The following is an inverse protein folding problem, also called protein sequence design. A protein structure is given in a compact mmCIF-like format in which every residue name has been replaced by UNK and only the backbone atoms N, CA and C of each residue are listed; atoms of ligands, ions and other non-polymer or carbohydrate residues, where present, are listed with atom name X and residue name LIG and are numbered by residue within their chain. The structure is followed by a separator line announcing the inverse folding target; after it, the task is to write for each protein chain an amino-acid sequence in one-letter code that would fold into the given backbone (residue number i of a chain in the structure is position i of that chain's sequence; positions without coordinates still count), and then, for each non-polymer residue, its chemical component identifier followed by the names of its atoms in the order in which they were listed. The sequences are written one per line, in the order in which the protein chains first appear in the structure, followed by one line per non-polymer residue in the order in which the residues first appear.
data_IF_507812398938
#
_entry.id   IF_507812398938
#
_cell.length_a   1.000
_cell.length_b   1.000
_cell.length_c   1.000
_cell.angle_alpha   90.00
_cell.angle_beta   90.00
_cell.angle_gamma   90.00
#
_symmetry.space_group_name_H-M   'P 1'
#
loop_
_entity.id
_entity.type
_entity.pdbx_description
1 polymer ?
#
# COMPACT_ATOMS: atom_id res chain seq x y z
N UNK A 1 -15.36 27.85 5.68
CA UNK A 1 -15.85 26.58 6.46
C UNK A 1 -14.42 26.08 6.68
N UNK A 2 -13.70 26.40 8.16
CA UNK A 2 -12.58 25.53 8.37
C UNK A 2 -12.99 24.29 8.86
N UNK A 3 -13.14 23.50 7.18
CA UNK A 3 -12.93 21.93 7.78
C UNK A 3 -12.28 21.69 8.94
N UNK A 4 -12.48 20.87 10.45
CA UNK A 4 -11.88 20.93 11.34
C UNK A 4 -10.88 20.07 10.76
N UNK A 5 -9.68 20.08 10.61
CA UNK A 5 -8.79 18.96 10.29
C UNK A 5 -8.79 17.92 11.43
N UNK A 6 -9.14 16.82 11.28
CA UNK A 6 -8.96 15.76 12.33
C UNK A 6 -7.99 15.56 12.80
N UNK A 7 -7.85 15.60 14.31
CA UNK A 7 -6.70 15.15 15.18
C UNK A 7 -6.16 14.16 15.72
N UNK A 8 -5.32 13.59 15.34
CA UNK A 8 -4.72 11.94 16.00
C UNK A 8 -4.69 12.16 16.77
N UNK A 9 -5.35 11.36 18.16
CA UNK A 9 -5.35 11.09 19.23
C UNK A 9 -4.43 11.09 19.86
N UNK A 10 -3.66 9.54 19.00
CA UNK A 10 -3.01 8.61 19.74
C UNK A 10 -1.60 9.05 19.33
N UNK A 11 -0.41 8.81 19.86
CA UNK A 11 1.09 9.11 20.16
C UNK A 11 1.44 7.56 19.47
N UNK A 12 2.32 8.40 18.41
CA UNK A 12 3.23 6.97 17.41
C UNK A 12 4.05 6.64 17.79
N UNK A 13 4.36 5.26 17.98
CA UNK A 13 6.08 5.17 17.92
C UNK A 13 6.86 5.29 16.85
N UNK A 14 8.41 5.23 17.23
CA UNK A 14 9.33 5.77 16.67
C UNK A 14 9.12 5.12 15.01
N UNK A 15 9.03 3.41 15.03
CA UNK A 15 8.90 2.81 13.15
C UNK A 15 7.60 3.54 12.58
N UNK A 16 5.99 4.17 12.86
CA UNK A 16 5.38 4.16 12.78
C UNK A 16 5.62 6.02 12.10
N UNK A 17 6.36 6.33 13.06
CA UNK A 17 6.45 7.59 12.59
C UNK A 17 7.04 8.29 11.67
N UNK A 18 8.24 7.49 11.19
CA UNK A 18 8.96 7.26 10.07
C UNK A 18 8.66 6.70 8.75
N UNK A 19 7.34 6.20 8.89
CA UNK A 19 6.66 5.73 7.43
C UNK A 19 6.14 7.22 7.55
N UNK A 20 5.43 7.71 8.02
CA UNK A 20 4.38 8.59 8.33
C UNK A 20 5.28 9.83 7.49
N UNK A 21 6.25 10.18 8.29
CA UNK A 21 7.52 11.50 7.74
C UNK A 21 7.93 11.14 5.99
N UNK A 22 8.41 9.71 5.63
CA UNK A 22 8.50 9.39 4.62
C UNK A 22 7.47 9.35 3.38
N UNK A 23 6.44 8.88 3.79
CA UNK A 23 4.95 9.72 2.93
C UNK A 23 5.07 10.52 2.60
N UNK A 24 5.12 11.55 3.30
CA UNK A 24 4.51 12.58 3.30
C UNK A 24 6.17 13.53 2.66
N UNK A 25 7.30 13.11 2.38
CA UNK A 25 8.58 13.43 1.72
C UNK A 25 7.94 14.03 0.32
N UNK A 26 8.48 15.71 -0.23
CA UNK A 26 7.98 15.29 -1.85
C UNK A 26 8.66 14.80 -2.66
N UNK A 27 9.73 14.52 -1.94
CA UNK A 27 10.93 13.36 -3.43
C UNK A 27 9.83 11.69 -3.13
N UNK A 28 9.31 11.45 -2.30
CA UNK A 28 8.74 10.22 -2.41
C UNK A 28 6.89 9.62 -2.26
N UNK A 29 6.43 9.85 -3.35
CA UNK A 29 5.09 9.73 -4.01
C UNK A 29 4.38 8.30 -3.46
N UNK A 30 5.52 6.77 -3.20
CA UNK A 30 5.19 5.77 -2.88
C UNK A 30 5.88 4.74 -2.13
N UNK A 31 5.10 3.82 -1.36
CA UNK A 31 6.20 3.17 -0.24
C UNK A 31 5.44 1.83 0.03
N UNK A 32 5.87 0.93 0.03
CA UNK A 32 6.02 -0.48 0.46
C UNK A 32 6.13 -0.86 1.84
N UNK A 33 5.49 -1.32 3.02
CA UNK A 33 5.17 -0.80 4.34
C UNK A 33 5.10 -2.51 4.79
N UNK A 34 6.40 -3.09 5.09
CA UNK A 34 6.32 -4.70 5.66
C UNK A 34 6.01 -3.96 6.90
N UNK A 35 5.41 -4.82 7.67
CA UNK A 35 4.71 -4.83 8.88
C UNK A 35 4.28 -6.12 9.57
N UNK A 36 5.37 -6.67 10.81
CA UNK A 36 4.66 -7.83 11.67
C UNK A 36 3.79 -7.86 11.84
N UNK A 37 2.69 -9.08 12.66
CA UNK A 37 1.90 -9.01 13.45
C UNK A 37 1.90 -7.96 14.63
N UNK A 38 0.95 -7.32 15.13
CA UNK A 38 1.11 -6.41 15.75
C UNK A 38 2.14 -5.16 16.07
N UNK A 39 2.32 -4.97 14.83
CA UNK A 39 3.12 -3.69 14.51
C UNK A 39 1.89 -2.23 14.47
N UNK A 40 0.86 -2.31 14.34
CA UNK A 40 -0.14 -1.07 14.41
C UNK A 40 -0.12 -0.60 13.13
N UNK A 41 0.03 -1.28 11.86
CA UNK A 41 0.09 -0.99 10.38
C UNK A 41 -1.38 -0.43 9.89
N UNK A 42 -2.39 -0.55 10.88
CA UNK A 42 -3.65 0.56 10.55
C UNK A 42 -3.34 1.52 11.34
N UNK A 43 -2.95 2.26 12.44
CA UNK A 43 -2.68 3.21 13.24
C UNK A 43 -1.83 3.81 11.90
N UNK A 44 -0.56 3.38 11.63
CA UNK A 44 0.55 3.98 10.60
C UNK A 44 -0.37 4.69 9.32
N UNK A 45 -1.26 3.97 8.85
CA UNK A 45 -2.13 4.22 7.52
C UNK A 45 -2.82 5.43 8.08
N UNK A 46 -3.72 5.15 9.46
CA UNK A 46 -4.53 6.50 9.35
C UNK A 46 -4.12 7.84 9.72
N UNK A 47 -2.61 7.95 10.54
CA UNK A 47 -1.85 8.83 10.49
C UNK A 47 -1.20 9.73 9.34
N UNK A 48 -0.90 8.66 8.20
CA UNK A 48 -0.41 8.89 7.02
C UNK A 48 -1.79 9.96 6.58
N UNK A 49 -2.74 9.33 6.40
CA UNK A 49 -4.29 9.97 6.03
C UNK A 49 -4.24 11.32 6.54
N UNK A 50 -3.80 11.37 7.76
CA UNK A 50 -4.59 12.61 8.65
C UNK A 50 -3.80 13.70 8.30
N UNK A 51 -2.42 13.51 8.13
CA UNK A 51 -1.57 14.61 7.81
C UNK A 51 -1.37 14.67 6.96
N UNK A 52 -1.47 14.03 5.49
CA UNK A 52 -1.50 14.63 4.21
C UNK A 52 -2.48 15.68 3.96
N UNK A 53 -3.51 15.72 4.44
CA UNK A 53 -4.66 16.14 4.36
C UNK A 53 -5.49 16.32 2.63
N UNK A 54 -5.20 14.66 1.96
CA UNK A 54 -6.05 14.74 1.16
C UNK A 54 -7.08 13.77 0.78
N UNK A 55 -8.10 13.71 -0.25
CA UNK A 55 -8.72 12.40 -0.29
C UNK A 55 -8.10 11.52 -0.28
N UNK A 56 -8.35 10.26 0.43
CA UNK A 56 -7.89 8.78 1.01
C UNK A 56 -9.19 7.92 0.66
N UNK A 57 -8.30 6.63 -0.22
CA UNK A 57 -9.07 5.92 -0.38
C UNK A 57 -8.16 4.48 -0.17
N UNK A 58 -8.77 3.64 1.04
CA UNK A 58 -8.61 2.53 1.61
C UNK A 58 -9.33 1.67 1.41
N UNK A 59 -7.79 0.53 0.58
CA UNK A 59 -8.32 -0.84 -0.35
C UNK A 59 -7.83 -1.61 0.94
N UNK A 60 -9.16 -2.82 1.57
CA UNK A 60 -8.49 -3.82 2.20
C UNK A 60 -9.48 -4.91 2.08
N UNK A 61 -9.25 -6.20 2.20
CA UNK A 61 -10.12 -7.28 2.57
C UNK A 61 -11.37 -6.76 3.26
N UNK A 62 -12.19 -7.74 2.86
CA UNK A 62 -13.51 -7.21 2.99
C UNK A 62 -13.48 -7.64 4.78
N UNK A 63 -13.20 -8.74 5.19
CA UNK A 63 -12.28 -9.21 6.88
C UNK A 63 -12.01 -7.72 7.66
N UNK A 64 -11.27 -7.20 7.03
CA UNK A 64 -10.68 -6.08 7.87
C UNK A 64 -11.48 -4.77 7.61
N UNK A 65 -12.47 -4.55 7.09
CA UNK A 65 -13.29 -3.46 7.07
C UNK A 65 -13.36 -2.69 7.78
N UNK A 66 -14.00 -3.66 8.64
CA UNK A 66 -14.75 -3.07 10.19
C UNK A 66 -14.19 -2.68 10.79
N UNK A 67 -12.39 -3.21 10.72
CA UNK A 67 -11.45 -3.25 11.60
C UNK A 67 -10.75 -1.47 11.92
N UNK A 68 -10.99 -1.44 10.29
CA UNK A 68 -10.53 -0.14 9.81
C UNK A 68 -11.26 1.00 10.34
N UNK A 69 -12.80 1.06 10.20
CA UNK A 69 -13.83 1.94 10.85
C UNK A 69 -13.80 2.31 12.38
N UNK A 70 -13.55 1.22 13.24
CA UNK A 70 -12.90 0.85 14.47
C UNK A 70 -12.10 1.58 14.97
N UNK A 71 -10.69 1.52 14.07
CA UNK A 71 -9.44 2.18 14.53
C UNK A 71 -9.97 3.73 13.93
N UNK A 72 -10.45 3.84 13.09
CA UNK A 72 -10.52 5.79 12.57
C UNK A 72 -11.71 5.99 13.90
N UNK A 73 -12.84 5.31 14.65
CA UNK A 73 -13.21 6.02 15.81
C UNK A 73 -12.38 6.32 16.46
N UNK A 74 -11.33 4.91 16.89
CA UNK A 74 -10.64 5.45 18.33
C UNK A 74 -9.96 5.97 18.20
N UNK A 75 -9.23 6.61 16.95
CA UNK A 75 -8.00 7.32 17.14
C UNK A 75 -8.50 8.56 16.79
N UNK A 76 -9.75 8.87 15.92
CA UNK A 76 -9.47 10.04 15.50
C UNK A 76 -11.16 10.73 15.71
N UNK A 77 -12.16 9.89 16.31
CA UNK A 77 -13.29 9.89 16.73
C UNK A 77 -14.60 10.11 16.43
N UNK A 78 -14.00 9.36 14.90
CA UNK A 78 -15.01 9.04 13.77
C UNK A 78 -14.58 8.66 12.47
N UNK A 79 -15.03 8.85 11.41
CA UNK A 79 -14.14 8.43 10.39
C UNK A 79 -14.62 9.78 9.29
N UNK A 80 -13.44 10.18 8.83
CA UNK A 80 -13.54 11.80 8.32
C UNK A 80 -14.25 11.63 7.08
N UNK A 81 -14.72 12.84 6.55
CA UNK A 81 -15.37 13.07 5.23
C UNK A 81 -14.51 12.31 3.64
N UNK A 82 -13.11 12.55 3.97
CA UNK A 82 -12.08 12.46 2.99
C UNK A 82 -11.83 10.89 3.00
N UNK A 83 -12.45 10.18 3.97
CA UNK A 83 -11.62 8.52 3.70
C UNK A 83 -12.61 7.80 3.12
N UNK A 84 -12.25 7.09 2.54
CA UNK A 84 -13.71 6.38 1.52
C UNK A 84 -12.72 4.75 1.80
N UNK A 85 -13.33 3.75 2.65
CA UNK A 85 -12.99 2.43 2.80
C UNK A 85 -13.70 1.41 1.62
N UNK A 86 -13.33 0.88 0.67
CA UNK A 86 -13.79 -0.04 0.13
C UNK A 86 -13.00 -1.56 -0.25
N UNK A 87 -13.62 -2.35 -0.23
CA UNK A 87 -13.43 -3.97 -0.26
C UNK A 87 -12.30 -3.88 -1.75
N UNK A 88 -11.97 -5.03 -1.42
CA UNK A 88 -11.13 -5.30 -2.96
C UNK A 88 -11.82 -6.36 -4.15
N UNK A 89 -13.10 -6.41 -4.26
CA UNK A 89 -14.34 -6.97 -4.50
C UNK A 89 -14.72 -5.35 -5.41
N UNK A 90 -14.92 -4.45 -4.27
CA UNK A 90 -15.66 -3.14 -4.90
C UNK A 90 -14.85 -2.43 -5.71
N UNK A 91 -12.83 -2.60 -5.44
CA UNK A 91 -12.37 -1.76 -6.26
C UNK A 91 -11.63 -2.47 -7.36
N UNK A 92 -11.87 -4.04 -7.54
CA UNK A 92 -11.86 -5.02 -8.54
C UNK A 92 -12.79 -5.02 -9.65
N UNK A 93 -14.16 -4.71 -8.99
CA UNK A 93 -15.11 -4.90 -9.81
C UNK A 93 -15.54 -3.16 -10.66
N UNK A 94 -14.97 -2.23 -9.72
CA UNK A 94 -15.25 -0.92 -10.40
C UNK A 94 -13.30 -0.28 -9.94
N UNK A 95 -12.70 -0.36 -10.56
CA UNK A 95 -11.36 0.55 -10.23
C UNK A 95 -11.48 2.31 -10.19
N UNK A 96 -12.80 3.00 -11.17
CA UNK A 96 -12.87 4.20 -10.87
C UNK A 96 -13.46 4.64 -9.22
N UNK A 97 -13.89 3.92 -8.43
CA UNK A 97 -13.78 4.28 -7.56
C UNK A 97 -12.21 4.82 -6.42
N UNK A 98 -11.08 4.40 -6.99
CA UNK A 98 -9.95 4.64 -6.34
C UNK A 98 -9.86 6.31 -6.86
N UNK A 99 -9.37 7.11 -5.72
CA UNK A 99 -9.42 8.50 -6.03
C UNK A 99 -7.69 8.38 -6.47
N UNK A 100 -7.29 9.88 -6.79
CA UNK A 100 -6.30 10.62 -6.85
C UNK A 100 -5.11 11.14 -5.68
N UNK A 101 -5.96 11.11 -4.46
CA UNK A 101 -4.97 11.72 -3.98
C UNK A 101 -4.14 10.48 -2.71
N UNK A 102 -4.65 10.43 -1.96
CA UNK A 102 -3.76 8.87 -0.91
C UNK A 102 -4.14 8.00 -1.56
N UNK A 103 -3.51 6.90 -1.79
CA UNK A 103 -4.09 5.33 -1.86
C UNK A 103 -3.41 4.32 -0.86
N UNK A 104 -4.06 4.06 -0.03
CA UNK A 104 -3.79 2.95 0.84
C UNK A 104 -4.01 1.38 0.58
N UNK A 105 -3.75 0.23 0.71
CA UNK A 105 -3.72 -0.69 -0.19
C UNK A 105 -3.45 -1.99 1.02
N UNK A 106 -4.05 -1.85 1.85
CA UNK A 106 -3.66 -3.57 2.71
C UNK A 106 -3.80 -4.68 2.31
N UNK A 107 -2.65 -5.53 2.51
CA UNK A 107 -2.55 -7.09 2.25
C UNK A 107 -2.57 -6.91 0.82
N UNK A 108 -1.84 -6.03 -0.23
CA UNK A 108 -1.30 -5.84 -1.24
C UNK A 108 -0.50 -6.63 -1.91
N UNK A 109 0.06 -7.75 -1.00
CA UNK A 109 0.81 -9.15 -1.75
C UNK A 109 -0.97 -10.32 -2.05
N UNK A 110 -1.92 -9.68 -2.07
CA UNK A 110 -3.29 -10.38 -2.22
C UNK A 110 -3.23 -9.73 -4.09
N UNK A 111 -2.75 -9.06 -4.14
CA UNK A 111 -2.66 -8.47 -5.66
C UNK A 111 -1.17 -8.94 -6.84
N UNK A 112 -0.52 -9.40 -6.57
CA UNK A 112 1.02 -9.91 -7.08
C UNK A 112 0.26 -10.50 -8.27
N UNK A 113 -0.87 -11.46 -7.91
CA UNK A 113 -0.79 -12.30 -9.00
C UNK A 113 -1.43 -11.75 -10.09
N UNK A 114 -0.96 -12.02 -11.41
CA UNK A 114 -1.52 -11.90 -12.57
C UNK A 114 -2.93 -11.71 -13.37
N UNK A 115 -3.57 -11.43 -12.75
CA UNK A 115 -5.21 -11.15 -13.19
C UNK A 115 -5.53 -9.84 -13.37
N UNK A 116 -6.26 -9.75 -14.96
CA UNK A 116 -6.18 -8.73 -15.88
C UNK A 116 -7.58 -7.83 -15.01
N UNK A 117 -8.14 -8.25 -13.93
CA UNK A 117 -8.41 -6.84 -13.09
C UNK A 117 -7.80 -6.74 -12.06
N UNK A 118 -6.53 -7.58 -11.30
CA UNK A 118 -6.12 -7.01 -10.11
C UNK A 118 -4.65 -5.89 -10.85
N UNK A 119 -4.36 -6.03 -12.28
CA UNK A 119 -3.50 -5.37 -13.06
C UNK A 119 -4.00 -4.24 -13.37
N UNK A 120 -5.85 -3.52 -13.68
CA UNK A 120 -6.16 -2.99 -13.60
C UNK A 120 -6.71 -1.72 -12.63
N UNK A 121 -6.56 -2.83 -11.41
CA UNK A 121 -6.46 -2.20 -9.54
C UNK A 121 -5.01 -1.30 -9.67
N UNK A 122 -3.96 -2.00 -10.13
CA UNK A 122 -2.75 -1.71 -9.33
C UNK A 122 -2.16 -0.66 -10.46
N UNK A 123 -2.44 -0.38 -11.45
CA UNK A 123 -2.48 0.83 -12.83
C UNK A 123 -3.22 1.96 -12.38
N UNK A 124 -4.32 1.86 -12.04
CA UNK A 124 -5.54 2.79 -11.14
C UNK A 124 -4.52 3.46 -10.41
N UNK A 125 -4.08 2.88 -9.20
CA UNK A 125 -3.21 2.92 -8.05
C UNK A 125 -2.27 3.52 -8.19
N UNK A 126 -1.50 3.15 -9.31
CA UNK A 126 -0.19 3.80 -9.54
C UNK A 126 -0.56 5.20 -9.94
N UNK A 127 -1.52 6.30 -10.20
CA UNK A 127 -1.93 7.48 -10.73
C UNK A 127 -2.51 7.79 -9.47
N UNK A 128 -2.23 7.86 -8.31
CA UNK A 128 -2.82 8.46 -7.53
C UNK A 128 -1.65 9.18 -6.67
N UNK A 129 -1.46 10.70 -5.97
CA UNK A 129 -0.66 11.49 -5.80
C UNK A 129 0.39 10.67 -4.71
N UNK A 130 0.12 9.72 -3.90
CA UNK A 130 0.46 9.17 -3.29
C UNK A 130 0.11 8.09 -2.68
N UNK A 131 1.33 7.18 -2.67
CA UNK A 131 0.62 5.58 -2.74
C UNK A 131 1.58 4.85 -1.75
N UNK A 132 0.67 4.40 -0.50
CA UNK A 132 1.04 3.40 0.65
C UNK A 132 0.15 2.01 0.56
N UNK A 133 1.58 1.03 0.09
CA UNK A 133 1.18 -0.28 0.33
C UNK A 133 1.51 -1.09 1.43
N UNK A 134 0.38 -1.70 2.58
CA UNK A 134 1.04 -2.24 3.36
C UNK A 134 1.05 -4.06 2.96
N UNK A 135 2.08 -4.93 3.79
CA UNK A 135 1.70 -6.20 3.88
C UNK A 135 2.61 -6.89 5.01
N UNK A 136 1.93 -7.65 5.70
CA UNK A 136 2.48 -8.80 6.65
C UNK A 136 2.77 -9.58 6.29
N UNK A 137 3.27 -9.79 5.26
CA UNK A 137 3.55 -11.37 4.66
C UNK A 137 4.42 -10.96 3.80
N UNK A 138 5.61 -11.61 3.93
CA UNK A 138 7.07 -11.64 2.81
C UNK A 138 6.14 -12.19 1.37
N UNK A 139 6.72 -12.16 0.13
CA UNK A 139 6.99 -12.60 -1.08
C UNK A 139 7.12 -14.24 -0.68
N UNK A 140 6.59 -14.99 -1.00
CA UNK A 140 6.72 -16.65 -0.69
C UNK A 140 7.25 -17.65 -1.66
N UNK A 141 6.72 -17.39 -2.60
CA UNK A 141 5.65 -18.80 -3.66
C UNK A 141 6.88 -18.00 -4.78
N UNK A 142 6.42 -16.80 -5.28
CA UNK A 142 6.83 -16.10 -6.22
C UNK A 142 7.73 -14.82 -6.57
N UNK A 143 8.99 -14.89 -6.74
CA UNK A 143 9.45 -13.31 -6.48
C UNK A 143 9.21 -12.45 -7.85
N UNK A 144 8.44 -13.16 -8.41
CA UNK A 144 8.06 -12.21 -9.77
C UNK A 144 6.79 -11.61 -9.65
N UNK A 145 6.12 -12.03 -8.67
CA UNK A 145 4.34 -11.59 -7.97
C UNK A 145 4.87 -9.94 -7.46
N UNK A 146 6.06 -9.69 -7.49
CA UNK A 146 6.30 -8.72 -6.75
C UNK A 146 6.76 -7.31 -7.71
N UNK A 147 6.75 -7.48 -8.56
CA UNK A 147 6.86 -6.62 -9.68
C UNK A 147 5.68 -5.71 -10.13
N UNK A 148 4.51 -6.28 -10.06
CA UNK A 148 3.54 -5.52 -10.22
C UNK A 148 3.01 -4.21 -9.14
N UNK A 149 3.48 -5.13 -8.13
CA UNK A 149 3.28 -4.07 -6.98
C UNK A 149 4.63 -3.31 -6.82
N UNK A 150 5.83 -3.32 -7.48
CA UNK A 150 6.73 -1.96 -7.05
C UNK A 150 6.60 -1.52 -8.45
N UNK A 151 5.85 -1.76 -9.38
CA UNK A 151 5.65 -0.88 -10.93
C UNK A 151 4.32 0.27 -10.24
N UNK A 152 3.96 -0.54 -9.70
CA UNK A 152 2.45 0.76 -9.24
C UNK A 152 3.12 1.51 -7.75
N UNK A 153 3.70 0.75 -7.08
CA UNK A 153 4.25 2.27 -6.19
C UNK A 153 5.09 3.08 -6.78
N UNK A 154 6.06 2.88 -7.84
CA UNK A 154 6.80 3.55 -8.85
C UNK A 154 6.37 4.37 -9.62
N UNK A 155 5.31 4.21 -10.07
CA UNK A 155 3.94 4.86 -11.02
C UNK A 155 5.02 4.90 -12.24
N UNK A 156 5.63 3.76 -12.37
CA UNK A 156 6.04 3.26 -13.89
C UNK A 156 7.29 1.66 -13.47
N UNK A 157 7.15 1.24 -15.26
CA UNK A 157 7.41 -0.16 -15.26
C UNK A 157 8.97 -0.07 -14.76
N UNK A 158 9.01 -0.67 -13.82
CA UNK A 158 11.00 -0.51 -13.44
C UNK A 158 11.32 -1.88 -13.59
N UNK A 159 10.08 -3.10 -13.10
CA UNK A 159 10.63 -4.28 -13.56
C UNK A 159 9.64 -4.98 -14.40
N UNK A 160 10.48 -6.20 -15.20
CA UNK A 160 9.36 -6.98 -16.31
C UNK A 160 8.38 -7.76 -14.90
N UNK A 161 7.06 -7.19 -15.78
CA UNK A 161 5.83 -8.25 -14.94
C UNK A 161 5.88 -9.95 -15.58
N UNK A 162 6.42 -9.78 -16.89
CA UNK A 162 6.44 -11.23 -17.39
C UNK A 162 7.11 -12.12 -16.46
N UNK A 163 6.43 -13.41 -16.08
CA UNK A 163 7.54 -14.19 -15.08
C UNK A 163 8.58 -14.80 -15.80
N UNK A 164 8.92 -15.30 -16.97
CA UNK A 164 10.20 -15.85 -17.60
C UNK A 164 11.37 -14.55 -17.59
N UNK A 165 10.86 -12.69 -18.17
CA UNK A 165 11.53 -12.13 -18.01
C UNK A 165 12.23 -11.48 -16.51
N UNK A 166 11.45 -12.08 -15.76
CA UNK A 166 11.54 -11.21 -14.53
C UNK A 166 12.95 -12.60 -14.10
N UNK A 167 12.51 -13.34 -13.96
CA UNK A 167 13.66 -14.60 -13.56
C UNK A 167 14.91 -14.60 -14.55
N UNK A 168 14.95 -14.22 -15.22
CA UNK A 168 15.92 -14.25 -16.28
C UNK A 168 16.63 -12.91 -15.93
N UNK A 169 16.26 -12.22 -15.85
CA UNK A 169 17.10 -10.96 -15.22
C UNK A 169 17.40 -10.48 -13.69
N UNK A 170 16.70 -11.37 -12.79
CA UNK A 170 16.94 -11.01 -11.68
C UNK A 170 16.86 -12.03 -10.68
N UNK A 171 16.26 -13.56 -11.26
CA UNK A 171 17.31 -14.80 -10.63
C UNK A 171 18.09 -15.41 -10.90
N UNK A 172 17.92 -15.60 -12.40
CA UNK A 172 19.61 -16.24 -13.25
C UNK A 172 20.50 -15.91 -12.30
N UNK A 173 20.79 -14.57 -12.59
CA UNK A 173 22.03 -14.32 -12.62
C UNK A 173 22.59 -14.12 -10.68
N UNK A 174 21.65 -14.17 -9.98
CA UNK A 174 21.75 -14.35 -8.75
C UNK A 174 22.54 -16.12 -8.52
N UNK A 175 21.95 -17.20 -9.54
CA UNK A 175 22.51 -18.15 -9.45
C UNK A 175 24.04 -18.89 -9.70
N UNK A 176 24.12 -17.38 -10.58
CA UNK A 176 25.95 -17.79 -11.56
C UNK A 176 26.98 -16.96 -10.43
N UNK A 177 26.02 -16.18 -9.06
CA UNK A 177 27.30 -15.45 -8.20
C UNK A 177 27.50 -16.70 -7.67
N UNK A 178 28.78 -17.15 -7.29
CA UNK A 178 29.18 -18.54 -6.41
C UNK A 178 29.04 -17.31 -4.87
N UNK A 179 29.21 -16.57 -4.91
CA UNK A 179 29.61 -15.66 -3.51
C UNK A 179 28.05 -14.95 -3.14
N UNK A 180 27.37 -15.00 -3.49
CA UNK A 180 25.81 -14.64 -2.92
C UNK A 180 25.15 -16.35 -2.60
N UNK A 181 25.84 -17.46 -2.65
CA UNK A 181 25.02 -18.64 -2.16
C UNK A 181 25.70 -18.92 -1.01
N UNK A 182 26.21 -18.56 -0.39
CA UNK A 182 27.62 -18.61 1.07
C UNK A 182 27.11 -17.67 1.40
N UNK A 183 26.29 -16.77 1.71
CA UNK A 183 26.05 -15.35 2.17
C UNK A 183 24.57 -15.63 3.00
#
# INVERSE_FOLDING_TARGET
DVTETAILKTKLLNHQRRVVDKIKSADRDGLLVYHGLGSGKTLTSIAAATELNMPVTVIAPASLQSNYAKELHKHLGGIPDNVNIISYNKALANPSLIGTGLVVIDEVHNLGKKESKRSKLLERASMAKKRLFLTGTPVRNDPSEIAPIINAIAGEDLLPENKADFYTQYVAQKQVDPGFVHR
#
